data_IF_683294023214
#
_entry.id   IF_683294023214
#
_cell.length_a   1.000
_cell.length_b   1.000
_cell.length_c   1.000
_cell.angle_alpha   90.00
_cell.angle_beta   90.00
_cell.angle_gamma   90.00
#
_symmetry.space_group_name_H-M   'P 1'
#
loop_
_entity.id
_entity.type
_entity.pdbx_description
1 polymer ?
#
# COMPACT_ATOMS: atom_id res chain seq x y z
N UNK A 1 0.30 -17.46 5.12
CA UNK A 1 0.37 -17.85 3.41
C UNK A 1 -0.44 -17.29 2.60
N UNK A 2 -0.44 -16.36 1.61
CA UNK A 2 -1.43 -16.04 1.14
C UNK A 2 -2.01 -16.68 -0.08
N UNK A 3 -2.90 -16.89 -0.59
CA UNK A 3 -3.79 -17.84 -1.19
C UNK A 3 -4.13 -17.06 -2.46
N UNK A 4 -4.46 -15.73 -2.22
CA UNK A 4 -4.82 -14.92 -2.95
C UNK A 4 -4.12 -14.35 -4.37
N UNK A 5 -4.70 -14.23 -5.56
CA UNK A 5 -3.66 -14.39 -6.81
C UNK A 5 -3.54 -12.69 -7.08
N UNK A 6 -2.74 -11.99 -7.50
CA UNK A 6 -2.73 -10.88 -8.47
C UNK A 6 -3.88 -9.96 -8.64
N UNK A 7 -4.54 -11.27 -9.98
CA UNK A 7 -5.37 -10.85 -10.87
C UNK A 7 -6.81 -10.55 -9.90
N UNK A 8 -6.88 -11.66 -8.80
CA UNK A 8 -8.04 -11.61 -7.72
C UNK A 8 -7.79 -10.16 -6.81
N UNK A 9 -7.01 -10.19 -6.65
CA UNK A 9 -6.81 -8.75 -5.71
C UNK A 9 -7.35 -7.57 -6.67
N UNK A 10 -6.57 -7.72 -7.75
CA UNK A 10 -6.95 -6.63 -8.44
C UNK A 10 -8.64 -6.77 -8.86
N UNK A 11 -9.28 -7.88 -9.14
CA UNK A 11 -10.41 -7.59 -9.13
C UNK A 11 -11.37 -7.15 -8.05
N UNK A 12 -11.44 -7.46 -7.28
CA UNK A 12 -11.73 -6.82 -5.78
C UNK A 12 -11.46 -5.60 -6.03
N UNK A 13 -10.08 -5.51 -5.80
CA UNK A 13 -9.71 -3.58 -5.75
C UNK A 13 -10.90 -2.83 -6.40
N UNK A 14 -10.84 -3.37 -8.22
CA UNK A 14 -11.48 -2.13 -9.28
C UNK A 14 -13.10 -2.83 -8.50
N UNK A 15 -13.55 -3.38 -8.51
CA UNK A 15 -14.85 -3.36 -7.94
C UNK A 15 -15.18 -2.54 -6.58
N UNK A 16 -14.40 -2.51 -6.08
CA UNK A 16 -14.40 -1.38 -5.13
C UNK A 16 -14.18 0.31 -5.04
N UNK A 17 -13.81 0.17 -6.86
CA UNK A 17 -13.28 1.63 -7.49
C UNK A 17 -12.58 2.05 -7.34
N UNK A 18 -11.31 1.35 -6.73
CA UNK A 18 -9.82 1.70 -7.01
C UNK A 18 -9.50 1.55 -8.55
N UNK A 19 -8.96 2.91 -9.07
CA UNK A 19 -8.28 2.96 -10.88
C UNK A 19 -7.18 2.00 -11.04
N UNK A 20 -6.05 2.33 -9.78
CA UNK A 20 -4.91 1.72 -10.82
C UNK A 20 -4.26 0.50 -9.70
N UNK A 21 -3.99 -0.55 -9.93
CA UNK A 21 -3.44 -1.75 -9.19
C UNK A 21 -2.05 -2.50 -9.97
N UNK A 22 -1.38 -2.42 -9.03
CA UNK A 22 -0.16 -2.68 -9.27
C UNK A 22 0.98 -3.58 -8.33
N UNK A 23 2.05 -3.77 -8.63
CA UNK A 23 2.57 -4.89 -7.61
C UNK A 23 3.82 -3.53 -7.35
N UNK A 24 4.43 -4.03 -5.96
CA UNK A 24 5.54 -2.98 -5.89
C UNK A 24 6.53 -3.64 -5.15
N UNK A 25 8.10 -3.65 -5.93
CA UNK A 25 8.95 -4.66 -5.07
C UNK A 25 10.03 -3.69 -4.23
N UNK A 26 10.62 -3.78 -2.85
CA UNK A 26 11.02 -3.26 -2.51
C UNK A 26 12.27 -3.40 -1.67
N UNK A 27 13.29 -3.25 -2.46
CA UNK A 27 15.03 -3.84 -1.85
C UNK A 27 14.86 -3.90 -0.37
N UNK A 28 15.79 -4.53 0.24
CA UNK A 28 16.14 -5.17 1.73
C UNK A 28 16.60 -3.60 2.14
N UNK A 29 16.05 -3.80 3.35
CA UNK A 29 16.61 -2.35 3.96
C UNK A 29 16.35 -1.27 3.26
N UNK A 30 15.43 -1.56 2.46
CA UNK A 30 14.92 0.30 2.12
C UNK A 30 13.75 1.04 2.97
N UNK A 31 14.25 2.12 3.23
CA UNK A 31 13.73 3.47 4.34
C UNK A 31 13.24 4.37 3.81
N UNK A 32 11.34 4.71 3.66
CA UNK A 32 11.18 5.52 3.15
C UNK A 32 10.42 6.98 4.05
N UNK A 33 10.91 7.92 4.42
CA UNK A 33 10.64 9.04 5.07
C UNK A 33 9.46 9.34 4.82
N UNK A 34 8.84 10.03 6.34
CA UNK A 34 7.37 10.39 5.95
C UNK A 34 7.05 10.94 5.02
N UNK A 35 6.15 11.00 4.35
CA UNK A 35 5.39 11.40 2.87
C UNK A 35 4.11 11.29 2.99
N UNK A 36 3.56 11.66 1.64
CA UNK A 36 2.01 11.87 2.06
C UNK A 36 1.53 11.37 0.56
N UNK A 37 0.43 11.35 -0.06
CA UNK A 37 0.18 10.70 -1.68
C UNK A 37 -1.26 11.28 -2.02
N UNK A 38 -1.54 11.89 -2.32
CA UNK A 38 -2.63 12.41 -3.17
C UNK A 38 -4.32 11.57 -3.25
N UNK A 39 -3.93 10.29 -3.26
CA UNK A 39 -4.62 9.35 -3.52
C UNK A 39 -4.50 8.37 -2.12
N UNK A 40 -5.96 7.15 -2.26
CA UNK A 40 -6.07 6.45 -1.26
C UNK A 40 -5.65 5.31 -1.57
N UNK A 41 -5.31 4.29 -0.63
CA UNK A 41 -4.42 3.00 -0.98
C UNK A 41 -5.29 1.85 -0.11
N UNK A 42 -4.85 0.31 -0.58
CA UNK A 42 -5.21 -0.58 -0.21
C UNK A 42 -4.04 -1.09 -0.61
N UNK A 43 -3.39 -2.10 -0.03
CA UNK A 43 -2.56 -2.97 0.01
C UNK A 43 -2.75 -4.16 0.77
N UNK A 44 -1.74 -5.28 0.28
CA UNK A 44 -1.63 -6.51 0.47
C UNK A 44 -0.03 -7.30 0.72
N UNK A 45 0.94 -7.43 1.81
CA UNK A 45 1.97 -7.81 1.79
C UNK A 45 1.95 -9.25 1.37
N UNK A 46 2.50 -9.39 0.03
CA UNK A 46 3.08 -11.06 -0.48
C UNK A 46 4.12 -11.72 -0.07
N UNK A 47 4.87 -11.14 0.61
CA UNK A 47 5.91 -11.88 0.47
C UNK A 47 7.22 -10.93 1.46
N UNK A 48 7.88 -11.36 2.77
CA UNK A 48 8.78 -10.22 3.01
C UNK A 48 8.01 -9.67 4.13
N UNK A 49 8.59 -8.64 4.63
CA UNK A 49 8.11 -7.92 5.60
C UNK A 49 8.17 -6.40 5.81
N UNK A 50 7.53 -5.44 6.17
CA UNK A 50 7.77 -4.29 6.60
C UNK A 50 7.17 -3.89 7.44
N UNK A 51 7.60 -2.59 8.24
CA UNK A 51 7.21 -1.80 9.06
C UNK A 51 6.48 0.09 8.46
N UNK A 52 5.40 -0.16 8.82
CA UNK A 52 4.26 1.17 8.83
C UNK A 52 4.11 2.19 9.55
N UNK A 53 4.63 3.04 9.67
CA UNK A 53 4.49 4.07 10.96
C UNK A 53 3.45 5.13 10.09
N UNK A 54 2.14 5.32 11.18
CA UNK A 54 1.01 6.57 10.61
C UNK A 54 1.07 7.18 12.06
N UNK A 55 1.55 8.28 12.48
CA UNK A 55 1.59 9.15 13.77
C UNK A 55 2.44 8.11 14.81
N UNK A 56 1.92 7.79 15.59
CA UNK A 56 2.80 7.50 16.56
C UNK A 56 2.62 5.90 16.22
N UNK A 57 1.77 5.37 15.36
CA UNK A 57 1.61 4.65 15.78
C UNK A 57 2.35 3.03 14.57
N UNK A 58 3.11 1.93 14.88
CA UNK A 58 3.81 1.16 13.77
C UNK A 58 3.74 0.23 14.09
N UNK A 59 3.15 -0.50 12.80
CA UNK A 59 2.91 -1.88 12.57
C UNK A 59 3.85 -2.83 11.89
N UNK A 60 3.79 -4.00 12.19
CA UNK A 60 4.91 -4.67 11.74
C UNK A 60 4.13 -6.12 10.67
N UNK A 61 4.11 -5.38 9.53
CA UNK A 61 3.54 -6.39 8.02
C UNK A 61 4.10 -7.55 7.65
N UNK A 62 3.38 -8.57 7.33
CA UNK A 62 4.08 -9.73 7.21
C UNK A 62 3.16 -10.16 5.90
N UNK A 63 3.55 -11.71 5.11
CA UNK A 63 2.96 -11.69 4.24
C UNK A 63 1.33 -12.37 4.38
N UNK A 64 0.74 -12.21 4.18
CA UNK A 64 -0.70 -12.07 4.31
C UNK A 64 -1.72 -10.78 5.32
N UNK A 65 -1.04 -9.90 5.27
CA UNK A 65 -1.15 -8.88 5.68
C UNK A 65 -1.45 -7.23 5.08
N UNK A 66 -2.56 -6.60 5.53
CA UNK A 66 -3.08 -5.98 5.00
C UNK A 66 -3.23 -4.57 5.43
N UNK A 67 -2.73 -3.34 4.73
CA UNK A 67 -2.94 -1.85 4.79
C UNK A 67 -3.70 -0.89 4.45
N UNK A 68 -4.53 -0.15 5.11
CA UNK A 68 -4.76 1.19 3.97
C UNK A 68 -4.96 2.34 4.05
N UNK A 69 -4.53 3.42 3.44
CA UNK A 69 -4.33 4.78 3.79
C UNK A 69 -5.26 5.20 3.11
N UNK A 70 -6.06 6.55 3.96
CA UNK A 70 -6.58 7.68 3.24
C UNK A 70 -5.64 8.49 2.87
N UNK A 71 -5.95 9.45 1.48
CA UNK A 71 -5.40 10.67 0.67
C UNK A 71 -4.93 11.04 1.66
N UNK A 72 -3.51 11.55 1.53
CA UNK A 72 -2.77 12.55 2.15
C UNK A 72 -2.26 12.71 3.92
N UNK A 73 -2.20 10.94 4.44
CA UNK A 73 -1.96 10.30 5.66
C UNK A 73 -0.46 10.61 5.13
N UNK A 74 0.25 11.12 6.75
CA UNK A 74 1.60 10.96 6.49
C UNK A 74 1.65 9.77 7.29
N UNK A 75 2.89 8.95 6.46
CA UNK A 75 3.48 7.47 6.69
C UNK A 75 4.76 7.79 6.08
N UNK A 76 5.40 6.64 7.03
CA UNK A 76 6.34 6.28 6.71
C UNK A 76 6.82 4.75 6.61
N UNK A 77 8.11 4.13 5.94
CA UNK A 77 7.59 2.94 5.56
C UNK A 77 9.25 2.38 6.03
N UNK A 78 9.34 1.14 6.53
CA UNK A 78 10.89 0.78 7.06
C UNK A 78 10.45 -1.08 6.23
N UNK A 79 11.45 -1.36 5.21
CA UNK A 79 11.53 -2.67 4.61
C UNK A 79 12.67 -3.61 5.28
N UNK A 80 12.40 -5.19 5.37
CA UNK A 80 13.18 -5.92 6.63
C UNK A 80 14.20 -6.13 5.45
N UNK A 81 14.94 -6.80 5.85
CA UNK A 81 16.61 -7.44 5.25
C UNK A 81 16.11 -8.26 4.25
N UNK A 82 15.37 -9.18 3.76
CA UNK A 82 14.77 -9.42 2.81
C UNK A 82 14.10 -8.19 1.47
N UNK A 83 14.15 -7.48 1.58
CA UNK A 83 12.96 -6.48 1.66
C UNK A 83 11.72 -7.16 1.22
N UNK A 84 10.77 -6.57 0.99
CA UNK A 84 9.07 -6.84 0.79
C UNK A 84 8.51 -6.51 -0.69
N UNK A 85 7.49 -7.79 -1.14
CA UNK A 85 6.64 -6.99 -1.99
C UNK A 85 5.50 -6.97 -1.71
N UNK A 86 4.62 -6.58 -2.29
CA UNK A 86 2.71 -6.31 -1.61
C UNK A 86 2.20 -5.87 -3.56
N UNK A 87 1.13 -5.85 -2.85
CA UNK A 87 -0.22 -5.38 -4.24
C UNK A 87 -0.37 -4.08 -3.52
N UNK A 88 -1.01 -3.23 -4.39
CA UNK A 88 -1.45 -1.79 -4.20
C UNK A 88 -2.68 -1.41 -4.70
N UNK A 89 -3.95 -1.27 -4.11
CA UNK A 89 -4.69 -0.40 -5.26
C UNK A 89 -4.41 0.93 -5.13
N UNK A 90 -4.66 1.82 -5.50
CA UNK A 90 -4.74 3.53 -5.76
C UNK A 90 -6.18 3.90 -6.17
N UNK A 91 -6.84 4.83 -5.27
CA UNK A 91 -7.60 5.67 -5.59
C UNK A 91 -7.61 7.43 -5.76
N UNK A 92 -7.51 7.94 -6.72
CA UNK A 92 -8.17 9.21 -6.42
C UNK A 92 -9.18 9.50 -5.77
N UNK A 93 -9.18 11.12 -5.00
CA UNK A 93 -10.38 11.26 -4.25
C UNK A 93 -11.28 11.93 -5.25
N UNK A 94 -12.56 11.57 -5.35
CA UNK A 94 -13.20 12.63 -6.35
C UNK A 94 -13.37 13.90 -6.30
N UNK A 95 -12.45 14.66 -5.22
CA UNK A 95 -12.48 16.15 -5.13
C UNK A 95 -10.72 16.62 -5.38
N UNK A 96 -10.12 15.34 -5.80
CA UNK A 96 -8.52 15.85 -6.21
C UNK A 96 -8.83 15.25 -8.10
N UNK A 97 -10.09 15.20 -8.46
CA UNK A 97 -10.03 14.85 -9.43
C UNK A 97 -9.18 16.28 -10.15
N UNK A 98 -8.68 16.03 -11.75
CA UNK A 98 -8.27 17.39 -12.54
C UNK A 98 -8.98 18.61 -11.95
N UNK A 99 -10.19 18.31 -12.48
CA UNK A 99 -11.33 19.82 -12.21
C UNK A 99 -11.76 19.55 -10.93
N UNK A 100 -11.39 19.57 -10.41
CA UNK A 100 -12.03 19.95 -8.48
C UNK A 100 -10.51 20.58 -7.81
N UNK A 101 -9.59 20.19 -8.37
CA UNK A 101 -8.26 21.56 -8.39
C UNK A 101 -8.41 22.53 -8.09
#
# INVERSE_FOLDING_TARGET
MIETTFAEFEAAARAKGFDEVLQRVWPADTRLDTHTHNFAVQAQVVQGQMWLTVGESTRHLQAGDEFALKHEVPHSEVYGPEGATYWVARRVAPHDAPTAS
#
